data_IF_372656744355
#
_entry.id   IF_372656744355
#
_cell.length_a   1.000
_cell.length_b   1.000
_cell.length_c   1.000
_cell.angle_alpha   90.00
_cell.angle_beta   90.00
_cell.angle_gamma   90.00
#
_symmetry.space_group_name_H-M   'P 1'
#
loop_
_entity.id
_entity.type
_entity.pdbx_description
1 polymer ?
#
# COMPACT_ATOMS: atom_id res chain seq x y z
N UNK A 1 37.24 15.29 3.09
CA UNK A 1 37.06 13.80 2.06
C UNK A 1 35.83 13.97 1.91
N UNK A 2 35.62 14.79 0.03
CA UNK A 2 34.51 15.09 0.10
C UNK A 2 33.27 13.95 -0.41
N UNK A 3 32.53 13.71 -0.10
CA UNK A 3 31.39 13.27 -0.49
C UNK A 3 30.14 13.36 -1.57
N UNK A 4 29.81 12.69 -2.16
CA UNK A 4 28.90 12.91 -3.05
C UNK A 4 27.61 12.40 -2.73
N UNK A 5 26.28 13.35 -2.93
CA UNK A 5 24.90 13.35 -2.97
C UNK A 5 24.37 13.19 -4.33
N UNK A 6 24.00 12.35 -4.96
CA UNK A 6 23.44 12.45 -6.38
C UNK A 6 22.36 11.38 -6.57
N UNK A 7 21.76 10.53 -7.74
CA UNK A 7 20.77 9.74 -7.42
C UNK A 7 21.49 8.49 -6.19
N UNK A 8 22.82 8.01 -6.47
CA UNK A 8 23.44 7.31 -5.04
C UNK A 8 24.59 8.57 -4.21
N UNK A 9 24.64 7.65 -3.16
CA UNK A 9 25.53 8.13 -2.83
C UNK A 9 27.38 7.97 -2.81
N UNK A 10 28.15 8.62 -2.76
CA UNK A 10 29.52 8.40 -3.13
C UNK A 10 30.52 8.52 -2.26
N UNK A 11 31.28 7.81 -1.76
CA UNK A 11 32.04 7.79 -0.40
C UNK A 11 33.17 7.71 -0.49
N UNK A 12 34.15 8.16 -0.15
CA UNK A 12 35.89 7.55 -1.16
C UNK A 12 36.01 6.34 -0.42
N UNK A 13 37.01 5.82 -1.01
CA UNK A 13 36.93 4.17 -0.78
C UNK A 13 38.44 3.96 0.46
N UNK A 14 37.32 3.25 1.86
CA UNK A 14 38.53 3.07 2.18
C UNK A 14 38.48 1.03 2.94
N UNK A 15 39.40 0.52 2.78
CA UNK A 15 39.25 -1.07 3.32
C UNK A 15 38.24 -1.18 3.94
N UNK A 16 38.27 -0.33 6.03
CA UNK A 16 37.13 -0.54 6.51
C UNK A 16 36.05 -0.62 6.13
N UNK A 17 35.90 0.98 5.60
CA UNK A 17 34.81 1.31 4.99
C UNK A 17 33.67 0.70 4.05
N UNK A 18 34.60 -0.12 3.29
CA UNK A 18 34.23 -1.59 1.90
C UNK A 18 33.79 -2.37 3.08
N UNK A 19 34.55 -2.63 3.68
CA UNK A 19 34.26 -4.06 4.58
C UNK A 19 32.68 -3.38 5.33
N UNK A 20 32.44 -2.72 6.22
CA UNK A 20 31.39 -2.55 6.66
C UNK A 20 30.11 -1.97 5.95
N UNK A 21 30.49 -1.62 4.53
CA UNK A 21 28.92 -1.56 3.41
C UNK A 21 28.96 -2.54 3.23
N UNK A 22 30.33 -4.03 3.09
CA UNK A 22 30.11 -5.28 2.11
C UNK A 22 29.18 -6.56 3.39
N UNK A 23 29.20 -5.73 4.76
CA UNK A 23 28.30 -6.33 5.62
C UNK A 23 27.00 -6.54 5.73
N UNK A 24 26.93 -5.00 5.81
CA UNK A 24 25.35 -4.53 5.62
C UNK A 24 24.64 -4.13 4.84
N UNK A 25 25.35 -4.09 3.10
CA UNK A 25 24.73 -4.13 2.28
C UNK A 25 24.49 -5.17 1.01
N UNK A 26 24.74 -6.51 1.91
CA UNK A 26 25.06 -7.78 1.32
C UNK A 26 23.59 -8.57 1.98
N UNK A 27 22.64 -8.77 0.75
CA UNK A 27 21.37 -9.04 1.42
C UNK A 27 21.33 -10.81 1.15
N UNK A 28 20.79 -11.62 2.03
CA UNK A 28 20.07 -12.46 1.55
C UNK A 28 19.18 -13.20 1.27
N UNK A 29 18.20 -13.01 0.04
CA UNK A 29 16.73 -13.26 -0.13
C UNK A 29 16.43 -14.77 0.10
N UNK A 30 15.64 -15.47 1.02
CA UNK A 30 15.15 -16.62 0.76
C UNK A 30 14.57 -17.26 -0.30
N UNK A 31 14.91 -18.25 -0.62
CA UNK A 31 14.26 -18.86 -1.95
C UNK A 31 12.80 -19.39 -1.73
N UNK A 32 12.28 -19.01 -3.14
CA UNK A 32 10.61 -18.81 -2.94
C UNK A 32 10.11 -20.17 -2.73
N UNK A 33 10.51 -21.27 -3.56
CA UNK A 33 10.50 -23.22 -3.98
C UNK A 33 11.44 -23.80 -2.71
N UNK A 34 10.91 -25.40 -2.26
CA UNK A 34 11.38 -25.71 -1.04
C UNK A 34 12.91 -26.43 -2.05
N UNK A 35 13.99 -26.22 -1.47
CA UNK A 35 15.48 -26.64 -2.45
C UNK A 35 15.65 -25.61 -3.49
N UNK A 36 15.61 -24.89 -3.76
CA UNK A 36 16.43 -23.45 -4.39
C UNK A 36 17.20 -22.89 -3.46
N UNK A 37 18.39 -22.46 -3.80
CA UNK A 37 19.16 -21.35 -3.64
C UNK A 37 18.44 -20.31 -3.33
N UNK A 38 18.97 -19.73 -1.92
CA UNK A 38 19.25 -18.31 -1.46
C UNK A 38 19.64 -17.20 -2.58
N UNK A 39 19.29 -16.31 -2.95
CA UNK A 39 19.74 -15.12 -3.67
C UNK A 39 20.53 -14.13 -2.97
N UNK A 40 21.66 -13.92 -3.40
CA UNK A 40 22.72 -13.37 -3.02
C UNK A 40 22.73 -12.05 -3.50
N UNK A 41 22.34 -10.83 -2.70
CA UNK A 41 22.33 -9.48 -3.45
C UNK A 41 23.33 -8.55 -3.22
N UNK A 42 23.68 -7.68 -3.94
CA UNK A 42 25.02 -6.28 -3.13
C UNK A 42 24.34 -5.15 -3.87
N UNK A 43 24.77 -4.50 -2.88
CA UNK A 43 23.92 -3.09 -3.09
C UNK A 43 25.12 -1.96 -2.82
N UNK A 44 25.94 -2.62 -3.53
CA UNK A 44 27.02 -1.39 -3.73
C UNK A 44 28.10 -1.58 -4.67
N UNK A 45 28.99 -0.62 -5.04
CA UNK A 45 29.65 -0.62 -6.08
C UNK A 45 31.27 -0.13 -6.26
N UNK A 46 32.25 -0.50 -6.32
CA UNK A 46 33.72 0.21 -6.42
C UNK A 46 33.33 0.96 -7.81
N UNK A 47 33.98 2.00 -8.16
CA UNK A 47 34.53 2.58 -9.09
C UNK A 47 35.61 3.59 -8.60
N UNK A 48 36.68 2.73 -9.36
CA UNK A 48 38.21 3.65 -9.06
C UNK A 48 38.19 3.84 -7.37
N UNK A 49 38.60 4.60 -6.56
CA UNK A 49 38.81 4.70 -5.40
C UNK A 49 37.52 5.91 -4.69
N UNK A 50 36.37 5.26 -5.29
CA UNK A 50 34.77 5.46 -4.53
C UNK A 50 34.16 3.79 -4.62
N UNK A 51 33.63 4.27 -3.51
CA UNK A 51 32.16 3.47 -3.63
C UNK A 51 30.62 4.18 -3.30
N UNK A 52 29.92 3.58 -4.23
CA UNK A 52 28.69 4.15 -4.54
C UNK A 52 27.42 2.97 -3.89
N UNK A 53 26.81 3.70 -3.17
CA UNK A 53 25.56 2.98 -2.03
C UNK A 53 24.29 3.38 -2.43
N UNK A 54 23.18 3.45 -1.88
CA UNK A 54 21.89 3.37 -2.02
C UNK A 54 21.66 5.05 -1.49
N UNK A 55 21.48 5.86 -1.58
CA UNK A 55 20.94 7.26 -1.38
C UNK A 55 20.79 7.64 -0.43
N UNK A 56 19.96 6.98 0.75
CA UNK A 56 19.66 6.60 2.11
C UNK A 56 20.12 6.08 2.96
N UNK A 57 21.27 5.36 2.80
CA UNK A 57 22.21 5.37 3.16
C UNK A 57 23.27 6.18 3.93
N UNK A 58 23.35 7.29 4.29
CA UNK A 58 23.69 8.30 5.09
C UNK A 58 24.19 8.53 5.97
N UNK A 59 24.03 7.13 6.70
CA UNK A 59 25.16 6.81 7.97
C UNK A 59 26.23 6.42 8.14
N UNK A 60 26.42 5.88 6.62
CA UNK A 60 28.00 5.27 6.11
C UNK A 60 29.01 7.11 5.67
N UNK A 61 28.33 7.96 6.05
CA UNK A 61 29.17 9.18 5.66
C UNK A 61 29.94 9.62 6.66
N UNK A 62 31.51 9.40 6.58
CA UNK A 62 32.21 9.58 7.55
C UNK A 62 32.13 11.31 8.15
N UNK A 63 32.16 11.29 9.73
CA UNK A 63 32.22 12.56 10.27
C UNK A 63 33.21 13.37 9.95
N UNK A 64 33.04 14.53 9.54
CA UNK A 64 33.92 15.73 9.17
C UNK A 64 34.13 15.67 7.19
N UNK A 65 33.28 15.08 6.90
CA UNK A 65 33.23 15.41 5.33
C UNK A 65 32.60 16.08 4.99
N UNK A 66 33.04 16.92 3.80
CA UNK A 66 32.39 17.90 2.93
C UNK A 66 31.82 17.23 1.90
N UNK A 67 30.13 17.85 1.98
CA UNK A 67 29.29 17.43 1.32
C UNK A 67 29.17 18.30 0.12
N UNK A 68 29.24 17.55 -1.10
CA UNK A 68 28.58 17.56 -2.75
C UNK A 68 27.51 17.23 -2.80
N UNK A 69 26.33 18.47 -2.28
CA UNK A 69 25.19 17.82 -3.11
C UNK A 69 24.57 18.24 -4.55
N UNK A 70 24.68 16.81 -5.70
CA UNK A 70 24.82 16.87 -6.69
C UNK A 70 23.36 16.36 -6.91
N UNK A 71 22.25 16.70 -6.73
CA UNK A 71 20.90 16.28 -6.91
C UNK A 71 20.49 17.18 -7.45
N UNK A 72 19.66 17.25 -8.07
CA UNK A 72 18.45 18.45 -9.06
C UNK A 72 17.63 18.81 -8.66
N UNK A 73 17.50 20.46 -8.15
CA UNK A 73 16.23 20.85 -8.11
C UNK A 73 15.33 21.58 -9.53
N UNK A 74 14.23 21.36 -9.60
CA UNK A 74 13.69 21.11 -10.78
C UNK A 74 12.57 22.39 -10.03
N UNK A 75 12.45 23.32 -9.79
CA UNK A 75 11.42 24.16 -9.19
C UNK A 75 10.37 24.19 -10.63
N UNK A 76 8.60 24.40 -9.90
CA UNK A 76 7.47 23.96 -11.18
C UNK A 76 6.79 25.13 -10.12
N UNK A 77 5.68 25.75 -10.82
CA UNK A 77 4.64 26.21 -10.39
C UNK A 77 2.71 25.46 -10.25
N UNK A 78 4.03 24.99 -8.66
CA UNK A 78 2.64 24.02 -7.97
C UNK A 78 1.47 24.92 -7.35
N UNK A 79 0.43 24.81 -7.25
CA UNK A 79 -0.61 25.78 -7.02
C UNK A 79 -0.88 25.26 -5.63
N UNK A 80 -1.31 26.13 -4.37
CA UNK A 80 -1.58 25.92 -2.71
C UNK A 80 -2.67 24.93 -2.93
N UNK A 81 -2.62 24.28 -1.88
CA UNK A 81 -3.83 22.90 -1.30
C UNK A 81 -5.03 23.90 -1.28
N UNK A 82 -6.19 23.10 -1.98
CA UNK A 82 -7.67 23.55 -1.22
C UNK A 82 -8.29 22.48 -0.39
N UNK A 83 -7.72 22.18 0.32
CA UNK A 83 -7.88 21.85 1.80
C UNK A 83 -7.52 21.77 2.85
N UNK A 84 -8.14 21.86 4.25
CA UNK A 84 -7.71 21.94 5.23
C UNK A 84 -6.87 20.66 6.31
N UNK A 85 -5.61 20.56 6.26
CA UNK A 85 -5.07 19.69 6.87
C UNK A 85 -5.18 19.28 8.04
N UNK A 86 -5.57 18.08 8.13
CA UNK A 86 -5.27 18.05 10.39
C UNK A 86 -4.02 18.06 10.46
N UNK A 87 -4.34 18.33 11.91
CA UNK A 87 -3.08 18.64 13.03
C UNK A 87 -1.59 17.86 12.34
N UNK A 88 -2.04 16.50 12.95
CA UNK A 88 -0.29 15.58 12.48
C UNK A 88 -0.35 15.38 10.81
N UNK A 89 -1.16 15.68 9.94
CA UNK A 89 -0.55 16.18 8.36
C UNK A 89 -0.13 17.61 8.28
N UNK A 90 -0.50 18.77 8.98
CA UNK A 90 0.30 19.65 9.04
C UNK A 90 1.79 19.90 9.96
N UNK A 91 2.12 19.01 10.64
CA UNK A 91 2.94 18.69 11.41
C UNK A 91 4.07 17.57 10.17
N UNK A 92 3.42 16.10 9.68
CA UNK A 92 4.29 16.21 8.32
C UNK A 92 4.94 17.01 7.63
N UNK A 93 4.30 18.20 6.57
CA UNK A 93 4.74 19.08 6.23
C UNK A 93 5.51 20.10 6.80
N UNK A 94 5.12 20.72 7.75
CA UNK A 94 6.35 21.66 8.59
C UNK A 94 7.40 20.76 8.73
N UNK A 95 7.39 19.14 9.43
CA UNK A 95 8.98 18.46 9.52
C UNK A 95 9.86 18.30 8.34
N UNK A 96 9.19 17.50 7.21
CA UNK A 96 9.43 17.31 6.13
C UNK A 96 10.21 18.08 5.28
N UNK A 97 11.37 18.11 5.36
CA UNK A 97 11.86 19.26 4.28
C UNK A 97 13.28 18.57 3.28
N UNK A 98 13.28 17.00 3.41
CA UNK A 98 14.43 16.38 2.84
C UNK A 98 13.75 15.23 2.59
N UNK A 99 14.20 14.11 2.46
CA UNK A 99 13.74 12.53 1.87
C UNK A 99 13.38 11.94 3.30
N UNK A 100 11.99 11.74 2.74
CA UNK A 100 11.72 10.63 4.08
C UNK A 100 10.43 9.75 3.79
N UNK A 101 9.93 8.89 4.71
CA UNK A 101 9.22 7.88 4.44
C UNK A 101 8.03 8.27 5.42
N UNK A 102 6.67 8.07 5.02
CA UNK A 102 5.49 8.24 5.74
C UNK A 102 4.70 7.09 5.26
N UNK A 103 4.77 6.56 6.97
CA UNK A 103 4.53 4.97 7.62
C UNK A 103 3.08 5.45 8.09
N UNK A 104 1.96 5.21 7.30
CA UNK A 104 0.76 5.66 8.11
C UNK A 104 -0.45 4.79 7.16
N UNK A 105 -1.23 4.26 8.42
CA UNK A 105 -2.81 3.75 8.45
C UNK A 105 -3.06 3.76 6.99
N UNK A 106 -4.02 2.66 6.17
CA UNK A 106 -4.63 3.33 5.73
C UNK A 106 -6.04 4.36 6.19
N UNK A 107 -6.59 5.10 5.43
CA UNK A 107 -7.45 6.33 5.84
C UNK A 107 -6.76 7.24 6.66
N UNK A 108 -5.44 7.55 6.74
CA UNK A 108 -4.49 8.60 7.45
C UNK A 108 -4.10 9.92 6.27
N UNK A 109 -4.52 9.42 5.30
CA UNK A 109 -4.94 10.63 4.08
C UNK A 109 -3.56 11.01 3.41
N UNK A 110 -2.35 9.75 3.45
CA UNK A 110 -1.40 9.78 2.64
C UNK A 110 -0.84 10.71 1.27
N UNK A 111 -2.48 10.52 0.84
CA UNK A 111 -2.01 11.33 -0.46
C UNK A 111 -2.48 12.83 -0.61
N UNK A 112 -3.02 13.37 0.33
CA UNK A 112 -3.08 14.54 0.72
C UNK A 112 -1.78 15.23 1.21
N UNK A 113 -1.29 14.59 2.17
CA UNK A 113 -0.21 15.18 2.77
C UNK A 113 0.64 14.89 2.07
N UNK A 114 0.71 13.96 1.06
CA UNK A 114 2.21 14.02 -0.21
C UNK A 114 1.84 15.59 -1.34
N UNK A 115 0.72 15.17 -1.76
CA UNK A 115 0.47 16.58 -2.64
C UNK A 115 0.24 18.16 -1.50
N UNK A 116 0.63 18.02 -0.29
CA UNK A 116 0.69 19.50 0.25
C UNK A 116 2.12 19.46 0.46
N UNK A 117 3.09 18.65 0.83
CA UNK A 117 4.19 18.28 0.37
C UNK A 117 4.98 18.88 -0.98
N UNK A 118 4.38 18.49 -1.80
CA UNK A 118 4.62 18.89 -3.47
C UNK A 118 4.35 20.35 -3.30
N UNK A 119 3.25 20.80 -3.04
CA UNK A 119 2.55 22.22 -2.83
C UNK A 119 3.46 22.92 -2.24
N UNK A 120 3.71 22.50 -1.36
CA UNK A 120 5.52 23.21 0.18
C UNK A 120 6.33 23.30 -0.88
N UNK A 121 6.66 22.14 -1.12
CA UNK A 121 8.07 22.36 -1.90
C UNK A 121 8.66 22.25 -3.30
N UNK A 122 7.63 23.29 -4.59
CA UNK A 122 7.30 23.57 -5.61
C UNK A 122 8.28 22.92 -6.44
N UNK A 123 8.58 21.36 -6.60
CA UNK A 123 9.36 20.93 -7.55
C UNK A 123 8.56 20.20 -8.61
N UNK A 124 9.13 19.95 -9.35
CA UNK A 124 7.94 19.16 -10.64
C UNK A 124 8.95 18.01 -9.95
N UNK A 125 7.32 17.42 -9.98
CA UNK A 125 7.31 15.99 -9.54
C UNK A 125 6.98 14.70 -10.01
N UNK A 126 7.25 13.55 -9.67
CA UNK A 126 7.04 12.16 -9.84
C UNK A 126 6.47 11.54 -9.56
N UNK A 127 4.91 11.07 -9.90
CA UNK A 127 4.74 10.41 -8.60
C UNK A 127 4.48 9.03 -9.32
N UNK A 128 5.01 7.99 -8.03
CA UNK A 128 5.23 6.22 -8.78
C UNK A 128 4.07 5.40 -8.42
N UNK A 129 3.73 4.63 -8.94
CA UNK A 129 2.55 4.12 -8.49
C UNK A 129 2.45 2.39 -9.34
N UNK A 130 2.18 1.55 -8.83
CA UNK A 130 2.34 0.60 -9.33
C UNK A 130 1.10 -0.62 -10.08
N UNK A 131 -0.23 0.17 -10.13
CA UNK A 131 -1.10 -0.40 -10.91
C UNK A 131 -1.74 0.71 -11.67
N UNK A 132 -2.55 0.53 -12.22
CA UNK A 132 -3.54 1.56 -13.49
C UNK A 132 -4.31 2.46 -12.37
N UNK A 133 -5.11 1.36 -11.31
CA UNK A 133 -6.23 1.80 -10.91
C UNK A 133 -5.62 3.42 -9.17
N UNK A 134 -4.25 2.92 -8.99
CA UNK A 134 -3.74 3.36 -8.35
C UNK A 134 -3.38 4.82 -9.16
N UNK A 135 -2.70 4.75 -10.52
CA UNK A 135 -2.64 5.92 -11.37
C UNK A 135 -3.59 6.65 -11.00
N UNK A 136 -5.08 5.92 -11.98
CA UNK A 136 -5.94 7.20 -12.05
C UNK A 136 -7.01 7.49 -10.50
N UNK A 137 -6.57 6.72 -9.51
CA UNK A 137 -6.86 7.48 -8.51
C UNK A 137 -5.97 8.85 -7.82
N UNK A 138 -4.80 8.87 -8.35
CA UNK A 138 -3.81 10.07 -8.22
C UNK A 138 -4.00 11.20 -9.15
N UNK A 139 -4.66 11.26 -10.25
CA UNK A 139 -5.32 11.78 -11.03
C UNK A 139 -6.29 12.48 -10.81
N UNK A 140 -7.18 11.93 -10.25
CA UNK A 140 -8.30 12.60 -9.30
C UNK A 140 -7.81 13.11 -8.08
N UNK A 141 -7.24 12.89 -7.58
CA UNK A 141 -6.67 13.62 -6.24
C UNK A 141 -6.14 14.90 -6.85
N UNK A 142 -4.60 14.54 -7.85
CA UNK A 142 -4.49 15.98 -8.07
C UNK A 142 -5.08 17.41 -8.53
N UNK A 143 -6.32 16.85 -9.01
CA UNK A 143 -6.85 17.04 -10.01
C UNK A 143 -8.16 18.32 -8.83
N UNK A 144 -8.41 17.28 -8.21
CA UNK A 144 -9.54 17.85 -7.00
C UNK A 144 -8.40 18.44 -5.54
N UNK A 145 -7.27 18.43 -5.39
CA UNK A 145 -6.88 19.09 -4.49
C UNK A 145 -5.62 20.18 -4.88
N UNK A 146 -5.07 20.15 -5.96
CA UNK A 146 -4.24 21.41 -6.73
C UNK A 146 -5.24 21.72 -7.55
N UNK A 147 -5.94 21.80 -8.24
CA UNK A 147 -6.83 21.86 -9.50
C UNK A 147 -5.92 21.99 -10.75
N UNK A 148 -4.96 21.22 -10.94
CA UNK A 148 -3.86 20.78 -12.21
C UNK A 148 -4.54 19.18 -12.50
N UNK A 149 -4.14 19.53 -13.76
CA UNK A 149 -4.03 18.08 -14.65
C UNK A 149 -2.79 18.16 -14.59
N UNK A 150 -2.59 16.57 -14.01
CA UNK A 150 -1.01 15.97 -14.56
C UNK A 150 -0.67 15.41 -15.92
N UNK A 151 0.54 15.05 -15.67
CA UNK A 151 1.23 14.21 -17.12
C UNK A 151 0.89 12.92 -16.38
N UNK A 152 1.17 12.07 -17.35
CA UNK A 152 1.02 10.47 -18.01
C UNK A 152 2.12 9.67 -18.21
N UNK A 153 2.57 8.78 -17.37
CA UNK A 153 3.86 7.64 -18.11
C UNK A 153 2.89 6.39 -18.40
N UNK A 154 2.19 5.91 -19.42
CA UNK A 154 1.48 4.35 -19.19
C UNK A 154 0.30 4.74 -20.34
N UNK A 155 -0.03 3.30 -20.46
CA UNK A 155 -0.78 3.21 -20.94
C UNK A 155 -0.79 3.93 -22.38
N UNK A 156 0.56 3.51 -23.32
CA UNK A 156 0.60 4.15 -24.52
C UNK A 156 0.96 6.06 -24.13
N UNK A 157 1.06 6.48 -22.81
CA UNK A 157 1.27 7.87 -22.91
C UNK A 157 2.69 8.26 -22.31
N UNK A 158 3.13 9.14 -22.76
CA UNK A 158 4.95 9.66 -22.87
C UNK A 158 4.56 11.16 -22.12
N UNK A 159 4.13 11.52 -20.83
CA UNK A 159 3.87 13.34 -21.00
C UNK A 159 4.96 13.40 -19.74
N UNK A 160 5.44 14.44 -20.24
CA UNK A 160 6.76 14.62 -18.83
C UNK A 160 6.92 16.03 -18.82
N UNK A 161 5.74 16.91 -19.91
CA UNK A 161 5.75 18.17 -19.86
C UNK A 161 5.34 19.05 -18.75
N UNK A 162 4.19 18.39 -17.70
CA UNK A 162 3.43 19.04 -16.42
C UNK A 162 4.40 18.90 -15.48
N UNK A 163 3.92 19.80 -14.76
CA UNK A 163 4.53 20.08 -13.36
C UNK A 163 4.63 18.52 -12.49
N UNK A 164 3.42 18.50 -12.41
CA UNK A 164 3.13 17.00 -11.82
C UNK A 164 3.02 15.67 -12.95
N UNK A 165 3.13 14.62 -12.74
CA UNK A 165 3.81 13.56 -13.84
C UNK A 165 3.52 12.43 -12.66
N UNK A 166 2.40 11.38 -12.97
CA UNK A 166 2.15 10.17 -12.73
C UNK A 166 2.24 8.86 -13.41
N UNK A 167 3.37 7.86 -13.31
CA UNK A 167 3.90 6.96 -13.75
C UNK A 167 3.62 5.71 -13.41
N UNK A 168 2.96 4.47 -13.83
CA UNK A 168 2.93 3.68 -13.64
C UNK A 168 5.09 2.99 -13.70
N UNK A 169 5.16 1.83 -12.43
CA UNK A 169 6.64 1.78 -12.60
C UNK A 169 7.36 0.65 -13.62
N UNK A 170 6.35 0.08 -14.00
CA UNK A 170 6.61 -0.98 -15.61
C UNK A 170 6.97 0.17 -16.82
N UNK A 171 6.34 0.68 -17.16
CA UNK A 171 6.23 2.04 -17.83
C UNK A 171 7.82 2.97 -17.56
N UNK A 172 7.91 3.58 -16.57
CA UNK A 172 8.99 4.15 -16.42
C UNK A 172 10.04 3.49 -16.50
N UNK A 173 10.30 2.06 -16.06
CA UNK A 173 11.44 1.29 -16.15
C UNK A 173 11.91 1.49 -17.44
N UNK A 174 11.30 1.65 -18.68
CA UNK A 174 11.52 1.82 -20.18
C UNK A 174 11.98 3.37 -20.49
N UNK A 175 11.65 4.47 -19.86
CA UNK A 175 12.25 5.55 -19.94
C UNK A 175 13.15 6.19 -19.18
N UNK A 176 13.73 5.30 -17.40
CA UNK A 176 14.15 5.72 -16.87
C UNK A 176 15.54 6.31 -16.86
N UNK A 177 15.99 5.91 -17.70
CA UNK A 177 17.36 6.73 -18.68
C UNK A 177 17.27 8.26 -19.20
N UNK A 178 15.71 8.67 -19.31
CA UNK A 178 15.42 9.76 -20.38
C UNK A 178 14.89 10.91 -19.06
N UNK A 179 14.75 10.31 -18.01
CA UNK A 179 13.90 11.29 -16.77
C UNK A 179 15.27 11.35 -15.72
N UNK A 180 16.24 10.87 -15.84
CA UNK A 180 17.26 11.32 -14.73
C UNK A 180 17.50 12.25 -14.01
N UNK A 181 17.13 13.65 -14.59
CA UNK A 181 17.18 14.90 -14.21
C UNK A 181 16.32 15.97 -14.81
N UNK A 182 15.13 14.96 -14.95
CA UNK A 182 13.88 15.83 -15.32
C UNK A 182 13.11 16.25 -14.12
N UNK A 183 12.83 15.68 -12.70
CA UNK A 183 12.15 15.91 -11.62
C UNK A 183 13.22 16.55 -10.29
N UNK A 184 12.56 17.19 -9.29
CA UNK A 184 13.17 17.54 -8.19
C UNK A 184 13.03 16.85 -7.25
N UNK A 185 11.06 16.64 -7.48
CA UNK A 185 11.07 15.79 -6.31
C UNK A 185 10.02 14.11 -6.65
N UNK A 186 10.55 13.05 -6.06
CA UNK A 186 9.86 11.71 -6.33
C UNK A 186 8.86 10.97 -5.18
N UNK A 187 7.77 11.19 -4.87
CA UNK A 187 7.13 10.13 -4.42
C UNK A 187 6.99 9.22 -4.91
N UNK A 188 6.91 7.82 -4.26
CA UNK A 188 6.49 6.85 -4.02
C UNK A 188 5.25 6.26 -3.47
N UNK A 189 4.23 5.77 -3.69
CA UNK A 189 2.94 5.06 -3.72
C UNK A 189 3.10 3.71 -3.26
N UNK A 190 2.88 3.90 -2.10
CA UNK A 190 2.85 1.82 -1.56
C UNK A 190 4.52 1.04 -1.79
N UNK A 191 5.29 1.91 -1.37
CA UNK A 191 6.48 1.51 -1.62
C UNK A 191 7.20 0.42 -1.13
N UNK A 192 6.44 -0.24 -0.36
CA UNK A 192 6.72 -2.10 0.28
C UNK A 192 6.19 -2.92 -0.80
N UNK A 193 5.24 -2.36 -2.06
CA UNK A 193 5.19 -3.51 -2.91
C UNK A 193 5.84 -3.48 -4.48
N UNK A 194 6.81 -2.59 -4.41
CA UNK A 194 7.51 -2.47 -6.10
C UNK A 194 8.49 -3.75 -6.42
N UNK A 195 8.43 -4.17 -7.03
CA UNK A 195 9.54 -5.60 -7.41
C UNK A 195 10.69 -4.61 -7.03
N UNK A 196 11.22 -5.79 -6.48
CA UNK A 196 12.50 -4.80 -5.72
C UNK A 196 13.84 -4.70 -6.78
N UNK A 197 13.66 -5.58 -8.12
CA UNK A 197 14.35 -4.79 -8.93
C UNK A 197 14.36 -3.89 -10.00
N UNK A 198 13.26 -4.03 -10.32
CA UNK A 198 12.48 -2.84 -10.98
C UNK A 198 12.49 -1.47 -10.51
N UNK A 199 11.62 -1.35 -9.52
CA UNK A 199 11.82 -0.28 -8.33
C UNK A 199 13.52 0.71 -7.88
N UNK A 200 14.75 -0.14 -7.87
CA UNK A 200 15.94 -0.04 -7.38
C UNK A 200 16.23 0.29 -9.05
N UNK A 201 16.27 -0.24 -9.90
CA UNK A 201 16.55 0.44 -11.64
C UNK A 201 16.54 1.56 -11.62
N UNK A 202 15.14 1.94 -10.96
CA UNK A 202 14.26 3.14 -11.69
C UNK A 202 15.01 4.14 -10.56
N UNK A 203 15.01 4.10 -9.38
CA UNK A 203 15.29 5.14 -8.32
C UNK A 203 16.63 5.39 -8.25
N UNK A 204 17.58 4.28 -8.79
CA UNK A 204 19.25 4.53 -9.03
C UNK A 204 19.48 5.46 -10.18
N UNK A 205 18.57 5.83 -10.83
CA UNK A 205 18.67 6.42 -12.06
C UNK A 205 18.36 8.37 -11.34
N UNK A 206 17.45 8.21 -10.90
CA UNK A 206 16.60 9.47 -11.27
C UNK A 206 17.46 10.82 -9.70
N UNK A 207 17.72 11.76 -10.25
CA UNK A 207 19.04 12.72 -9.41
C UNK A 207 18.05 13.52 -8.39
N UNK A 208 16.84 13.10 -8.26
CA UNK A 208 15.87 14.25 -7.49
C UNK A 208 16.05 14.42 -6.02
N UNK A 209 16.24 15.69 -5.60
CA UNK A 209 16.75 16.28 -4.66
C UNK A 209 15.86 15.58 -3.68
N UNK A 210 14.39 15.46 -3.62
CA UNK A 210 13.27 15.09 -2.67
C UNK A 210 12.46 13.48 -3.30
N UNK A 211 12.64 12.88 -2.25
CA UNK A 211 12.24 11.03 -2.03
C UNK A 211 11.37 10.90 -1.30
N UNK A 212 10.14 10.76 -1.32
CA UNK A 212 9.53 10.67 -0.12
C UNK A 212 8.49 9.40 -0.62
N UNK A 213 8.28 8.47 0.07
CA UNK A 213 7.98 7.28 0.05
C UNK A 213 6.82 7.05 0.94
N UNK A 214 5.72 6.62 0.94
CA UNK A 214 4.27 6.26 1.33
C UNK A 214 4.04 5.10 1.67
N UNK A 215 4.02 4.50 2.61
CA UNK A 215 3.36 2.86 2.90
C UNK A 215 2.27 2.58 4.32
N UNK A 216 1.45 1.85 3.95
CA UNK A 216 0.44 1.73 5.23
C UNK A 216 1.25 0.99 6.09
N UNK A 217 2.21 -0.12 5.72
CA UNK A 217 3.03 -0.69 6.25
C UNK A 217 4.59 -1.13 5.91
N UNK A 218 5.33 -1.26 6.75
CA UNK A 218 6.47 -0.95 5.86
C UNK A 218 7.50 -2.28 6.27
N UNK A 219 6.53 -3.23 6.78
CA UNK A 219 7.33 -4.66 7.05
C UNK A 219 7.36 -5.89 5.91
N UNK A 220 7.77 -5.98 5.06
CA UNK A 220 7.49 -7.63 4.15
C UNK A 220 8.02 -8.62 4.77
N UNK A 221 6.56 -9.68 5.10
CA UNK A 221 7.33 -11.12 5.29
C UNK A 221 8.46 -11.94 4.45
N UNK A 222 9.31 -11.03 3.60
CA UNK A 222 10.30 -11.97 2.26
C UNK A 222 11.45 -10.47 2.52
N UNK A 223 11.89 -10.33 3.65
CA UNK A 223 12.51 -9.16 4.45
C UNK A 223 12.70 -8.29 3.15
N UNK A 224 12.32 -7.84 2.27
CA UNK A 224 12.76 -6.91 0.61
C UNK A 224 12.51 -5.65 0.92
N UNK A 225 11.88 -5.55 2.14
CA UNK A 225 11.20 -4.03 2.47
C UNK A 225 12.60 -2.59 3.17
N UNK A 226 13.57 -3.28 3.68
CA UNK A 226 14.75 -2.42 3.45
C UNK A 226 15.55 -2.21 2.27
N UNK A 227 15.40 -3.27 0.97
CA UNK A 227 15.70 -2.12 -0.26
C UNK A 227 15.53 -1.08 -0.27
N UNK A 228 13.69 -0.82 -0.05
CA UNK A 228 13.12 0.51 -0.45
C UNK A 228 13.63 1.31 0.21
N UNK A 229 13.52 1.08 1.59
CA UNK A 229 14.53 2.15 2.69
C UNK A 229 15.84 2.97 2.40
N UNK A 230 16.09 1.75 2.04
CA UNK A 230 17.98 2.18 1.33
C UNK A 230 17.48 3.36 0.40
N UNK A 231 16.73 3.45 -0.63
CA UNK A 231 16.40 4.17 -1.73
C UNK A 231 16.17 5.21 -1.38
N UNK A 232 15.64 5.48 -0.10
CA UNK A 232 14.64 6.99 0.15
C UNK A 232 15.26 7.24 1.32
N UNK A 233 14.86 7.10 2.35
CA UNK A 233 15.53 7.12 3.98
C UNK A 233 15.81 5.93 4.40
N UNK A 234 16.45 5.34 5.50
CA UNK A 234 15.93 4.42 6.52
C UNK A 234 16.18 5.18 7.75
N UNK A 235 16.08 6.16 8.03
CA UNK A 235 16.36 7.14 9.39
C UNK A 235 15.31 7.87 9.57
N UNK A 236 14.49 8.62 8.95
CA UNK A 236 13.77 9.57 8.56
C UNK A 236 12.33 8.82 8.36
N UNK A 237 11.31 8.48 9.38
CA UNK A 237 10.35 7.85 8.97
C UNK A 237 9.16 8.61 9.86
N UNK A 238 8.12 9.11 9.32
CA UNK A 238 7.05 9.49 10.09
C UNK A 238 5.89 8.89 10.74
N UNK A 239 5.98 8.71 11.50
CA UNK A 239 4.80 7.78 12.03
C UNK A 239 3.65 8.87 12.67
N UNK A 240 2.51 9.42 11.72
CA UNK A 240 1.93 9.88 12.51
C UNK A 240 1.06 9.16 13.28
N UNK A 241 0.64 9.99 14.52
CA UNK A 241 -0.48 9.38 15.25
C UNK A 241 -2.14 9.63 14.92
N UNK A 242 -2.68 8.27 15.56
CA UNK A 242 -3.63 7.94 14.98
C UNK A 242 -4.81 8.99 15.60
N UNK A 243 -4.99 9.93 14.55
CA UNK A 243 -6.39 10.81 14.11
C UNK A 243 -7.69 10.09 13.11
N UNK A 244 -8.80 10.43 14.03
CA UNK A 244 -10.08 10.26 13.30
C UNK A 244 -10.50 8.58 12.93
N UNK A 245 -9.81 7.47 13.67
CA UNK A 245 -9.79 6.55 13.05
C UNK A 245 -10.47 5.77 13.48
N UNK A 246 -12.10 4.70 13.54
CA UNK A 246 -12.22 4.43 14.68
C UNK A 246 -11.57 2.67 14.42
N UNK A 247 -11.91 2.42 15.81
CA UNK A 247 -11.54 0.81 16.02
C UNK A 247 -12.55 -0.09 15.69
N UNK A 248 -12.57 -0.74 15.06
CA UNK A 248 -13.59 -1.68 14.58
C UNK A 248 -13.96 -2.95 15.72
N UNK A 249 -14.83 -3.34 15.69
CA UNK A 249 -15.04 -4.50 16.98
C UNK A 249 -14.92 -5.86 15.55
N UNK A 250 -14.02 -6.52 16.21
CA UNK A 250 -13.77 -8.19 15.58
C UNK A 250 -14.96 -9.00 15.91
N UNK A 251 -15.95 -9.43 15.26
CA UNK A 251 -16.76 -10.41 15.53
C UNK A 251 -15.99 -12.14 14.74
N UNK A 252 -15.78 -13.11 15.67
CA UNK A 252 -15.52 -14.41 15.10
C UNK A 252 -17.05 -15.34 15.16
N UNK A 253 -17.48 -15.18 14.05
CA UNK A 253 -18.72 -16.07 13.33
C UNK A 253 -18.07 -17.56 13.49
N UNK A 254 -18.56 -18.76 14.26
CA UNK A 254 -18.52 -19.81 14.15
C UNK A 254 -19.07 -20.48 12.67
N UNK A 255 -18.21 -21.44 11.86
CA UNK A 255 -19.15 -21.85 11.27
C UNK A 255 -18.79 -23.41 11.34
N UNK A 256 -19.33 -24.39 10.92
CA UNK A 256 -19.53 -25.86 10.93
C UNK A 256 -18.58 -26.61 9.15
N UNK A 257 -18.48 -25.43 8.08
CA UNK A 257 -17.83 -25.72 7.35
C UNK A 257 -16.61 -26.01 7.33
N UNK A 258 -16.02 -27.40 7.03
CA UNK A 258 -14.12 -28.26 6.76
C UNK A 258 -13.57 -27.04 5.61
N UNK A 259 -12.55 -26.91 6.06
CA UNK A 259 -11.49 -27.26 4.95
C UNK A 259 -10.12 -27.98 4.92
N UNK A 260 -10.38 -28.84 3.74
CA UNK A 260 -9.55 -30.10 4.23
C UNK A 260 -8.16 -29.55 4.78
N UNK A 261 -7.11 -30.89 5.24
CA UNK A 261 -5.86 -30.38 5.87
C UNK A 261 -4.91 -30.69 4.97
N UNK A 262 -5.41 -31.71 3.90
CA UNK A 262 -4.81 -32.53 3.11
C UNK A 262 -3.73 -31.45 2.21
N UNK A 263 -2.44 -31.94 2.41
CA UNK A 263 -1.16 -31.43 1.72
C UNK A 263 -0.95 -31.27 0.33
N UNK A 264 -2.13 -32.09 -0.72
CA UNK A 264 -1.57 -32.31 -1.75
C UNK A 264 -3.01 -31.42 -2.42
N UNK A 265 -4.31 -30.82 -1.88
CA UNK A 265 -5.19 -30.16 -2.68
C UNK A 265 -4.41 -28.70 -2.77
N UNK A 266 -4.23 -28.04 -3.57
CA UNK A 266 -3.89 -26.63 -3.67
C UNK A 266 -5.10 -25.68 -3.09
N UNK A 267 -4.49 -25.17 -2.32
CA UNK A 267 -5.08 -23.89 -1.42
C UNK A 267 -5.92 -23.03 -2.18
N UNK A 268 -6.13 -22.92 -3.48
CA UNK A 268 -7.25 -22.55 -4.38
C UNK A 268 -8.36 -23.23 -4.50
N UNK A 269 -7.80 -24.42 -4.65
CA UNK A 269 -8.92 -25.35 -4.98
C UNK A 269 -9.91 -26.17 -3.63
N UNK A 270 -8.76 -26.08 -2.61
CA UNK A 270 -9.72 -25.93 -0.94
C UNK A 270 -10.60 -24.53 -1.11
N UNK A 271 -10.56 -23.39 -1.41
CA UNK A 271 -11.64 -22.25 -1.40
C UNK A 271 -12.58 -22.24 -1.99
N UNK A 272 -11.89 -22.79 -3.52
CA UNK A 272 -13.15 -23.13 -4.42
C UNK A 272 -13.94 -24.18 -3.99
N UNK A 273 -13.54 -25.45 -3.24
CA UNK A 273 -14.00 -26.59 -3.03
C UNK A 273 -15.32 -25.58 -1.41
N UNK A 274 -14.79 -25.06 -0.82
CA UNK A 274 -16.12 -23.90 0.57
C UNK A 274 -16.82 -23.69 -0.09
N UNK A 275 -16.16 -22.52 -1.38
CA UNK A 275 -17.34 -21.63 -1.78
C UNK A 275 -18.34 -22.02 -2.93
N UNK A 276 -18.50 -23.76 -3.35
CA UNK A 276 -19.19 -24.39 -4.19
C UNK A 276 -20.28 -24.94 -2.97
N UNK A 277 -20.15 -24.24 -1.83
CA UNK A 277 -21.41 -25.51 -1.02
C UNK A 277 -22.62 -23.90 -0.81
N UNK A 278 -23.64 -24.94 -1.33
CA UNK A 278 -24.67 -24.08 -1.41
C UNK A 278 -24.68 -23.37 0.07
N UNK A 279 -25.38 -24.10 1.16
CA UNK A 279 -25.27 -23.76 2.37
C UNK A 279 -24.43 -22.43 2.85
N UNK A 280 -23.53 -22.28 2.38
CA UNK A 280 -22.00 -21.83 2.65
C UNK A 280 -22.67 -20.22 2.16
N UNK A 281 -22.95 -20.33 1.08
CA UNK A 281 -23.59 -19.25 0.28
C UNK A 281 -24.92 -18.44 0.75
N UNK A 282 -25.88 -19.24 0.90
CA UNK A 282 -26.59 -18.70 2.17
C UNK A 282 -26.12 -18.26 3.43
N UNK A 283 -25.29 -18.72 3.72
CA UNK A 283 -25.21 -18.18 5.43
C UNK A 283 -24.59 -17.02 4.65
N UNK A 284 -23.44 -16.64 4.37
CA UNK A 284 -22.83 -15.50 3.52
C UNK A 284 -23.58 -13.95 3.53
N UNK A 285 -24.51 -14.69 2.73
CA UNK A 285 -26.19 -13.71 2.19
C UNK A 285 -26.96 -13.29 3.04
N UNK A 286 -27.34 -14.14 3.69
CA UNK A 286 -28.07 -13.94 5.28
C UNK A 286 -27.37 -13.38 6.14
N UNK A 287 -25.94 -13.61 6.84
CA UNK A 287 -24.63 -12.54 7.68
C UNK A 287 -25.07 -11.07 6.84
N UNK A 288 -24.40 -10.63 6.12
CA UNK A 288 -24.52 -9.44 5.07
C UNK A 288 -25.56 -9.12 4.87
N UNK A 289 -27.29 -9.16 4.79
CA UNK A 289 -28.38 -9.00 4.96
C UNK A 289 -28.73 -8.35 6.11
N UNK A 290 -28.29 -9.08 7.07
CA UNK A 290 -28.31 -8.56 8.45
C UNK A 290 -27.85 -7.96 8.82
N UNK A 291 -26.73 -7.60 8.63
CA UNK A 291 -25.90 -6.12 8.84
C UNK A 291 -26.29 -4.95 8.47
N UNK A 292 -26.45 -5.33 6.98
CA UNK A 292 -27.83 -4.27 6.10
C UNK A 292 -28.52 -3.74 7.05
N UNK A 293 -29.20 -4.49 7.30
CA UNK A 293 -30.47 -4.08 8.04
C UNK A 293 -30.63 -4.22 9.37
N UNK A 294 -29.58 -3.57 10.05
CA UNK A 294 -28.73 -2.94 11.53
C UNK A 294 -28.55 -1.62 10.75
N UNK A 295 -28.51 -0.81 9.38
CA UNK A 295 -28.03 0.27 9.12
C UNK A 295 -26.21 0.51 8.53
N UNK A 296 -25.89 -0.92 8.35
CA UNK A 296 -24.21 -0.98 8.20
C UNK A 296 -23.98 -0.95 6.44
N UNK A 297 -23.36 -0.17 6.08
CA UNK A 297 -23.03 -0.51 4.65
C UNK A 297 -21.78 -1.20 5.09
N UNK A 298 -22.20 -2.52 4.36
CA UNK A 298 -21.26 -3.79 4.21
C UNK A 298 -20.42 -3.85 3.16
N UNK A 299 -19.23 -4.45 2.97
CA UNK A 299 -18.48 -4.57 2.10
C UNK A 299 -17.87 -6.59 2.69
N UNK A 300 -18.56 -7.62 1.82
CA UNK A 300 -18.20 -8.73 1.44
C UNK A 300 -17.02 -8.90 0.78
N UNK A 301 -16.08 -9.33 1.03
CA UNK A 301 -15.03 -9.39 0.06
C UNK A 301 -14.10 -11.04 -0.18
N UNK A 302 -13.79 -11.68 -1.14
CA UNK A 302 -13.52 -12.71 -1.71
C UNK A 302 -12.32 -12.72 -2.59
N UNK A 303 -11.85 -13.54 -3.26
CA UNK A 303 -10.95 -13.48 -4.00
C UNK A 303 -11.80 -14.48 -5.53
N UNK A 304 -12.56 -15.34 -4.90
CA UNK A 304 -13.78 -15.85 -5.83
C UNK A 304 -14.50 -15.07 -6.59
N UNK A 305 -14.36 -14.79 -7.94
CA UNK A 305 -15.44 -13.95 -8.54
C UNK A 305 -16.61 -14.90 -8.77
N UNK A 306 -16.74 -15.58 -9.30
CA UNK A 306 -17.93 -16.47 -9.73
C UNK A 306 -18.97 -16.83 -7.93
N UNK A 307 -18.34 -16.76 -6.78
CA UNK A 307 -18.43 -16.57 -5.98
C UNK A 307 -19.45 -15.49 -5.52
N UNK A 308 -18.82 -14.48 -5.62
CA UNK A 308 -18.99 -13.38 -5.47
C UNK A 308 -20.26 -12.60 -6.39
N UNK A 309 -20.44 -12.96 -7.68
CA UNK A 309 -21.33 -12.96 -8.88
C UNK A 309 -22.91 -13.59 -7.67
N UNK A 310 -22.37 -14.75 -7.73
CA UNK A 310 -23.28 -15.65 -7.26
C UNK A 310 -24.05 -15.52 -5.93
N UNK A 311 -23.21 -14.40 -4.60
CA UNK A 311 -23.48 -14.06 -3.28
C UNK A 311 -24.38 -12.61 -3.92
N UNK A 312 -24.85 -11.74 -4.76
CA UNK A 312 -25.01 -10.96 -5.32
C UNK A 312 -26.66 -10.85 -6.06
N UNK A 313 -26.97 -12.20 -6.68
CA UNK A 313 -27.87 -12.68 -7.46
C UNK A 313 -28.93 -12.87 -5.95
N UNK A 314 -29.98 -12.06 -6.28
CA UNK A 314 -31.42 -11.98 -5.68
C UNK A 314 -31.47 -10.95 -4.84
N UNK A 315 -30.44 -10.23 -4.32
CA UNK A 315 -30.13 -9.47 -3.38
C UNK A 315 -30.39 -8.21 -3.64
N UNK A 316 -31.63 -6.96 -3.57
CA UNK A 316 -31.82 -5.44 -4.35
C UNK A 316 -31.05 -4.92 -4.63
N UNK A 317 -30.52 -4.71 -3.12
CA UNK A 317 -29.53 -3.20 -2.33
C UNK A 317 -27.94 -3.62 -2.87
N UNK A 318 -27.36 -5.03 -3.41
CA UNK A 318 -26.33 -5.30 -3.73
C UNK A 318 -25.61 -4.93 -5.03
N UNK A 319 -24.31 -5.00 -4.62
CA UNK A 319 -23.34 -4.54 -6.12
C UNK A 319 -22.40 -5.66 -6.32
N UNK A 320 -22.09 -6.56 -6.98
CA UNK A 320 -20.83 -6.82 -7.54
C UNK A 320 -19.80 -5.92 -7.95
N UNK A 321 -18.93 -6.02 -7.30
CA UNK A 321 -17.57 -5.14 -7.66
C UNK A 321 -15.97 -5.88 -8.01
N UNK A 322 -16.09 -6.30 -9.17
CA UNK A 322 -14.95 -6.85 -10.10
C UNK A 322 -13.49 -6.25 -10.46
N UNK A 323 -12.82 -6.91 -11.58
CA UNK A 323 -11.67 -6.33 -12.27
C UNK A 323 -12.96 -5.96 -13.35
N UNK A 324 -13.72 -6.35 -13.83
CA UNK A 324 -14.53 -6.15 -14.49
C UNK A 324 -15.20 -5.04 -14.84
N UNK A 325 -15.60 -4.32 -13.27
CA UNK A 325 -16.82 -3.26 -13.02
C UNK A 325 -16.05 -1.73 -13.51
N UNK A 326 -15.91 -1.07 -14.27
CA UNK A 326 -15.81 0.12 -14.69
C UNK A 326 -15.81 1.34 -14.39
N UNK A 327 -17.16 1.47 -13.74
CA UNK A 327 -18.08 2.91 -12.89
C UNK A 327 -17.34 2.82 -11.36
N UNK A 328 -15.96 2.88 -11.71
CA UNK A 328 -15.45 2.88 -10.10
C UNK A 328 -15.84 4.33 -9.45
N UNK A 329 -15.67 5.24 -10.30
CA UNK A 329 -16.04 6.67 -9.83
C UNK A 329 -17.37 6.68 -9.19
N UNK A 330 -18.60 6.21 -9.71
CA UNK A 330 -19.63 6.29 -9.11
C UNK A 330 -20.17 5.57 -7.63
N UNK A 331 -19.03 4.41 -7.16
CA UNK A 331 -19.21 3.84 -6.02
C UNK A 331 -19.84 4.16 -4.71
N UNK A 332 -18.80 5.50 -4.53
CA UNK A 332 -19.25 6.31 -2.99
C UNK A 332 -20.75 6.93 -3.25
N UNK A 333 -21.22 7.32 -4.51
CA UNK A 333 -22.35 8.14 -4.74
C UNK A 333 -23.18 6.47 -4.43
N UNK A 334 -23.50 5.53 -5.45
CA UNK A 334 -24.35 4.24 -5.73
C UNK A 334 -24.53 4.26 -3.79
N UNK A 335 -23.52 3.83 -2.75
CA UNK A 335 -23.32 3.89 -1.89
C UNK A 335 -23.99 4.33 -0.98
N UNK A 336 -24.06 5.72 -1.12
CA UNK A 336 -25.02 6.12 -0.06
C UNK A 336 -26.48 6.61 -0.69
N UNK A 337 -26.81 6.43 -1.53
CA UNK A 337 -28.03 6.75 -2.68
C UNK A 337 -29.03 4.81 -2.15
N UNK A 338 -28.05 3.98 -2.98
CA UNK A 338 -28.84 2.82 -3.60
C UNK A 338 -28.48 1.47 -3.14
N UNK A 339 -27.44 1.41 -2.25
CA UNK A 339 -26.74 -0.09 -1.73
C UNK A 339 -26.02 -0.10 -0.64
N UNK A 340 -26.65 -1.18 -0.58
CA UNK A 340 -25.87 -1.47 1.27
C UNK A 340 -25.24 -2.38 1.34
N UNK A 341 -24.74 -3.07 0.12
CA UNK A 341 -23.73 -3.98 0.29
C UNK A 341 -23.11 -4.07 -1.12
N UNK A 342 -21.84 -4.42 -0.80
CA UNK A 342 -20.55 -4.93 -2.03
C UNK A 342 -19.96 -5.98 -1.61
N UNK A 343 -20.22 -6.66 -2.84
CA UNK A 343 -19.42 -8.12 -2.83
C UNK A 343 -18.98 -7.48 -3.95
N UNK A 344 -17.35 -7.80 -3.00
CA UNK A 344 -16.30 -7.34 -3.76
C UNK A 344 -14.91 -8.20 -3.61
N UNK A 345 -14.23 -7.91 -4.78
CA UNK A 345 -12.77 -8.76 -5.05
C UNK A 345 -11.91 -7.80 -4.14
N UNK A 346 -10.71 -8.94 -3.64
CA UNK A 346 -9.62 -8.27 -2.68
C UNK A 346 -8.76 -7.85 -3.12
N UNK A 347 -8.76 -8.04 -4.40
CA UNK A 347 -7.56 -7.43 -4.82
C UNK A 347 -8.20 -5.94 -5.80
N UNK A 348 -9.12 -5.60 -5.56
CA UNK A 348 -10.09 -4.07 -5.57
C UNK A 348 -9.67 -3.69 -4.87
N UNK A 349 -10.26 -4.09 -3.50
CA UNK A 349 -10.39 -3.68 -2.41
C UNK A 349 -9.55 -3.29 -1.35
N UNK A 350 -8.37 -4.09 -1.77
CA UNK A 350 -7.33 -4.01 -1.17
C UNK A 350 -6.44 -2.72 -1.49
N UNK A 351 -6.51 -2.22 -2.83
CA UNK A 351 -5.78 -1.03 -3.69
C UNK A 351 -6.84 -0.19 -4.42
N UNK A 352 -6.83 1.22 -4.01
CA UNK A 352 -7.46 2.39 -5.06
C UNK A 352 -8.84 2.88 -4.88
N UNK A 353 -9.42 1.48 -3.96
CA UNK A 353 -10.77 2.31 -3.75
C UNK A 353 -11.44 2.92 -2.55
N UNK A 354 -11.75 3.92 -2.38
CA UNK A 354 -11.92 4.49 -1.14
C UNK A 354 -13.45 5.28 -0.60
N UNK A 355 -14.16 4.12 -0.08
CA UNK A 355 -15.84 4.40 0.47
C UNK A 355 -15.61 4.51 1.61
N UNK A 356 -15.84 6.24 2.09
CA UNK A 356 -15.92 6.32 3.31
C UNK A 356 -17.34 5.85 4.23
N UNK A 357 -18.21 5.59 4.01
CA UNK A 357 -19.60 5.20 4.26
C UNK A 357 -19.44 3.41 4.79
N UNK A 358 -18.32 3.00 3.94
CA UNK A 358 -18.67 1.25 4.62
C UNK A 358 -18.05 1.24 6.06
N UNK A 359 -19.15 0.56 6.62
CA UNK A 359 -18.94 0.12 8.36
C UNK A 359 -19.08 -1.40 8.96
N UNK A 360 -18.83 -2.15 8.08
CA UNK A 360 -18.90 -3.31 8.00
C UNK A 360 -18.48 -4.27 6.82
N UNK A 361 -17.47 -5.31 7.27
CA UNK A 361 -16.11 -5.34 6.64
C UNK A 361 -16.85 -7.55 6.84
N UNK A 362 -17.20 -7.93 5.84
CA UNK A 362 -16.90 -9.38 6.19
C UNK A 362 -16.02 -10.30 5.13
N UNK A 363 -15.05 -11.26 6.33
CA UNK A 363 -14.37 -12.33 5.39
C UNK A 363 -14.79 -13.19 4.90
N UNK A 364 -15.15 -13.43 3.59
CA UNK A 364 -16.35 -14.29 2.91
C UNK A 364 -15.45 -16.00 2.36
N UNK A 365 -14.06 -15.09 2.91
CA UNK A 365 -13.05 -16.55 2.68
C UNK A 365 -11.85 -15.99 3.54
N UNK A 366 -11.13 -17.07 3.75
CA UNK A 366 -9.82 -16.92 4.79
C UNK A 366 -8.42 -16.18 4.35
N UNK A 367 -8.17 -15.22 4.47
CA UNK A 367 -6.97 -14.50 4.17
C UNK A 367 -6.29 -14.54 5.11
N UNK A 368 -4.91 -15.00 4.70
CA UNK A 368 -3.66 -15.30 5.35
C UNK A 368 -2.65 -14.32 4.96
N UNK A 369 -2.82 -12.80 5.25
CA UNK A 369 -1.81 -12.02 4.66
C UNK A 369 -2.44 -10.75 5.70
N UNK A 370 -1.40 -10.33 6.36
CA UNK A 370 -1.73 -9.65 7.57
C UNK A 370 -1.31 -8.22 6.98
N UNK A 371 -0.81 -7.35 5.89
CA UNK A 371 -0.67 -6.64 5.51
C UNK A 371 -2.10 -6.08 4.38
N UNK A 372 -2.45 -7.64 3.84
CA UNK A 372 -3.99 -7.25 3.26
C UNK A 372 -4.98 -7.13 4.11
N UNK A 373 -4.78 -8.09 4.97
CA UNK A 373 -6.17 -7.68 5.90
C UNK A 373 -6.12 -6.37 6.71
N UNK A 374 -4.89 -6.01 6.71
CA UNK A 374 -5.03 -4.46 7.84
C UNK A 374 -5.37 -3.58 6.66
N UNK A 375 -5.05 -3.66 5.42
CA UNK A 375 -5.45 -2.42 4.06
C UNK A 375 -7.07 -2.43 3.96
N UNK A 376 -7.63 -3.80 3.96
CA UNK A 376 -9.31 -4.08 4.10
C UNK A 376 -10.09 -3.63 5.54
N UNK A 377 -9.53 -3.45 6.18
CA UNK A 377 -10.41 -3.14 7.76
C UNK A 377 -9.98 -1.50 7.69
N UNK A 378 -8.53 -0.70 6.95
CA UNK A 378 -8.65 0.09 7.63
C UNK A 378 -9.74 0.93 6.00
N UNK A 379 -10.55 -0.16 5.75
CA UNK A 379 -11.16 1.01 4.15
C UNK A 379 -12.82 1.17 5.57
N UNK A 380 -12.82 0.33 6.24
CA UNK A 380 -13.85 0.46 7.05
C UNK A 380 -14.02 1.65 8.28
N UNK A 381 -12.40 2.00 8.73
CA UNK A 381 -12.37 2.68 10.12
C UNK A 381 -12.46 4.25 9.70
N UNK A 382 -12.36 4.55 8.62
CA UNK A 382 -12.49 6.55 8.22
C UNK A 382 -13.66 6.56 9.03
N UNK A 383 -13.52 7.68 9.68
CA UNK A 383 -15.04 8.65 9.90
C UNK A 383 -15.86 8.78 8.97
N UNK A 384 -16.99 9.02 9.05
CA UNK A 384 -17.79 9.86 8.29
C UNK A 384 -19.39 9.86 9.07
N UNK A 385 -19.91 11.07 8.33
CA UNK A 385 -20.89 11.38 9.11
C UNK A 385 -22.48 10.49 8.98
N UNK A 386 -22.80 9.78 10.28
CA UNK A 386 -24.14 9.01 10.35
C UNK A 386 -23.61 7.58 10.06
N UNK A 387 -22.30 7.52 10.11
CA UNK A 387 -21.34 5.93 10.07
C UNK A 387 -22.00 4.92 11.35
N UNK A 388 -21.91 3.98 11.18
CA UNK A 388 -22.10 3.30 12.64
C UNK A 388 -20.82 2.78 13.05
N UNK A 389 -20.72 2.32 14.19
CA UNK A 389 -19.31 1.61 14.76
C UNK A 389 -18.84 0.53 13.56
N UNK A 390 -18.07 0.61 13.04
CA UNK A 390 -17.04 -0.38 12.12
C UNK A 390 -17.02 -2.00 12.95
N UNK A 391 -17.46 -2.59 12.05
CA UNK A 391 -17.46 -4.22 12.73
C UNK A 391 -16.62 -4.81 11.24
N UNK A 392 -15.57 -5.98 11.85
CA UNK A 392 -15.26 -7.27 10.57
C UNK A 392 -15.56 -8.18 11.79
N UNK A 393 -16.77 -8.98 10.33
CA UNK A 393 -17.01 -10.43 10.81
C UNK A 393 -16.32 -11.95 10.25
N UNK A 394 -15.02 -12.36 10.91
CA UNK A 394 -14.38 -13.07 10.51
C UNK A 394 -14.74 -14.41 10.82
N UNK A 395 -15.25 -14.86 9.49
CA UNK A 395 -15.41 -16.75 9.81
C UNK A 395 -14.75 -17.44 10.63
N UNK A 396 -14.56 -18.71 10.96
CA UNK A 396 -14.54 -19.59 11.74
C UNK A 396 -14.67 -20.85 11.25
N UNK A 397 -13.70 -21.99 10.42
CA UNK A 397 -13.81 -22.98 9.73
C UNK A 397 -13.08 -24.17 10.64
N UNK A 398 -13.43 -25.58 10.06
CA UNK A 398 -13.27 -26.49 11.04
C UNK A 398 -11.79 -26.81 9.80
N UNK A 399 -10.73 -27.38 10.63
CA UNK A 399 -9.81 -28.36 9.83
C UNK A 399 -8.63 -28.03 10.99
N UNK A 400 -7.13 -28.00 11.01
CA UNK A 400 -5.81 -27.69 11.30
C UNK A 400 -5.66 -26.88 10.51
N UNK A 401 -5.48 -26.44 9.31
CA UNK A 401 -4.81 -25.37 8.11
C UNK A 401 -5.52 -23.95 8.95
N UNK A 402 -7.20 -24.43 8.63
CA UNK A 402 -7.88 -23.28 8.80
C UNK A 402 -7.57 -22.76 10.13
N UNK A 403 -7.69 -23.14 11.39
CA UNK A 403 -7.60 -22.76 13.10
C UNK A 403 -6.04 -22.29 13.21
N UNK A 404 -5.41 -22.44 12.47
CA UNK A 404 -3.49 -21.49 11.91
C UNK A 404 -4.07 -20.22 11.85
N UNK A 405 -4.09 -20.44 10.36
CA UNK A 405 -5.06 -19.10 9.90
C UNK A 405 -5.05 -18.22 10.03
N UNK A 406 -6.62 -18.85 11.42
CA UNK A 406 -7.51 -17.61 12.31
C UNK A 406 -6.77 -17.33 13.66
N UNK A 407 -5.47 -18.43 14.51
CA UNK A 407 -4.65 -17.68 15.24
C UNK A 407 -3.42 -16.63 14.69
N UNK A 408 -3.42 -16.71 13.57
CA UNK A 408 -2.36 -15.22 12.90
C UNK A 408 -3.48 -14.10 12.84
N UNK A 409 -4.82 -14.40 12.35
CA UNK A 409 -5.60 -13.10 12.42
C UNK A 409 -5.55 -12.20 13.85
N UNK A 410 -6.41 -13.24 14.37
CA UNK A 410 -6.50 -13.01 16.00
C UNK A 410 -5.16 -12.76 16.68
N UNK A 411 -3.65 -12.91 16.50
CA UNK A 411 -2.72 -12.12 16.92
C UNK A 411 -2.74 -10.59 16.17
N UNK A 412 -3.47 -10.63 15.11
CA UNK A 412 -3.15 -9.25 13.98
C UNK A 412 -4.18 -8.54 15.24
N UNK A 413 -5.28 -8.89 15.04
CA UNK A 413 -6.96 -8.31 16.30
C UNK A 413 -5.53 -7.51 17.34
N UNK A 414 -5.29 -8.63 18.22
CA UNK A 414 -4.87 -8.46 19.47
C UNK A 414 -3.36 -6.77 19.46
N UNK A 415 -2.37 -7.49 18.02
CA UNK A 415 -1.80 -6.26 17.55
C UNK A 415 -1.60 -4.81 17.64
N UNK A 416 -3.58 -5.00 17.24
CA UNK A 416 -3.94 -3.85 17.24
C UNK A 416 -5.15 -3.27 18.52
N UNK A 417 -5.34 -3.95 19.10
CA UNK A 417 -5.95 -3.56 20.40
C UNK A 417 -7.52 -3.60 19.93
N UNK A 418 -7.55 -4.08 19.38
CA UNK A 418 -9.24 -4.72 18.69
C UNK A 418 -9.65 -5.29 19.76
N UNK A 419 -11.29 -5.06 19.58
CA UNK A 419 -11.85 -5.64 20.86
C UNK A 419 -12.69 -6.69 20.31
N UNK A 420 -12.48 -8.11 20.53
CA UNK A 420 -13.02 -9.09 20.25
C UNK A 420 -14.32 -10.27 20.79
N UNK A 421 -15.73 -10.43 19.80
CA UNK A 421 -16.75 -10.99 20.40
C UNK A 421 -16.42 -12.38 19.51
N UNK A 422 -16.70 -13.74 20.27
CA UNK A 422 -17.10 -14.77 19.47
C UNK A 422 -18.81 -14.97 19.86
N UNK A 423 -19.19 -15.05 18.70
CA UNK A 423 -20.52 -15.69 18.86
C UNK A 423 -20.64 -16.94 19.21
N UNK A 424 -21.59 -17.38 19.95
CA UNK A 424 -22.17 -18.52 20.85
C UNK A 424 -23.06 -19.10 19.98
N UNK A 425 -22.65 -20.56 19.53
CA UNK A 425 -23.86 -21.05 18.25
C UNK A 425 -24.99 -21.92 19.57
N UNK A 426 -25.48 -20.82 20.15
CA UNK A 426 -26.88 -21.31 20.54
C UNK A 426 -28.33 -21.70 19.82
#
# INVERSE_FOLDING_TARGET
MSVILSNRLYLPYSPQLAEKIKAELTYTIPARRRGARPTVFKDFFKIRDTLSIPIGRQDFIPEGSELIDKRVDIPADIPEILYTLRPSQQEAVNLINDNYVINAIPGYGKTVTALALVSKLKQKTLIIVHTVALRDQWIREVQKILGIEPGIIGSGKYETDKDIVIANIQSLYKHSDDLKSKFGMVVTDECHHAPARTFKEVLDKLKSRYKLGLSGTLIRKDGRHVYMLDYITPFDIYVPQEENILKPEIVIFPTDFPISDSGLIPWANKITALTSIPNYNIIIKRIAEAEAKKGHKVLCVSDRIQFLEALGEGIANSLVVTGMYKERSDLERRLSDDIDIIFGSISIFKEGISLNALSCLILATPINNDAMLTQLIGRIQRKHEGKLNPIVIDLQYKGKTAKRQQASRLNLYYSKEYKIHTLNND
#
